data_IF_979276879894
#
_entry.id   IF_979276879894
#
_cell.length_a   1.000
_cell.length_b   1.000
_cell.length_c   1.000
_cell.angle_alpha   90.00
_cell.angle_beta   90.00
_cell.angle_gamma   90.00
#
_symmetry.space_group_name_H-M   'P 1'
#
loop_
_entity.id
_entity.type
_entity.pdbx_description
1 polymer ?
#
# COMPACT_ATOMS: atom_id res chain seq x y z
N UNK A 1 59.11 34.29 -37.02
CA UNK A 1 58.64 33.13 -35.55
C UNK A 1 57.32 32.58 -35.85
N UNK A 2 56.64 31.62 -36.55
CA UNK A 2 55.31 31.32 -36.63
C UNK A 2 54.86 30.66 -35.45
N UNK A 3 54.07 31.51 -35.17
CA UNK A 3 52.75 30.84 -33.94
C UNK A 3 52.54 29.72 -34.03
N UNK A 4 52.87 28.92 -33.08
CA UNK A 4 51.58 27.17 -33.02
C UNK A 4 50.55 27.46 -32.68
N UNK A 5 49.33 26.11 -32.66
CA UNK A 5 48.36 25.90 -32.21
C UNK A 5 48.30 26.28 -30.54
N UNK A 6 48.94 25.74 -29.82
CA UNK A 6 49.57 25.67 -28.72
C UNK A 6 49.54 26.98 -28.06
N UNK A 7 50.53 27.84 -28.78
CA UNK A 7 50.96 29.07 -27.95
C UNK A 7 49.48 29.88 -28.46
N UNK A 8 48.64 29.90 -29.47
CA UNK A 8 47.61 30.19 -29.64
C UNK A 8 46.85 30.39 -28.18
N UNK A 9 46.72 29.16 -27.93
CA UNK A 9 45.80 28.64 -26.49
C UNK A 9 46.17 29.42 -25.23
N UNK A 10 47.65 28.81 -25.22
CA UNK A 10 48.16 29.94 -24.28
C UNK A 10 47.53 31.76 -23.57
N UNK A 11 47.99 32.16 -25.19
CA UNK A 11 47.98 33.27 -25.15
C UNK A 11 45.97 33.75 -24.63
N UNK A 12 45.24 32.95 -24.86
CA UNK A 12 43.87 33.09 -24.50
C UNK A 12 43.89 32.50 -23.20
N UNK A 13 44.19 31.41 -23.20
CA UNK A 13 44.19 31.42 -21.17
C UNK A 13 44.64 32.15 -20.15
N UNK A 14 45.97 33.49 -20.85
CA UNK A 14 45.77 34.14 -20.06
C UNK A 14 45.25 35.67 -20.17
N UNK A 15 44.66 35.86 -21.19
CA UNK A 15 43.57 36.77 -21.06
C UNK A 15 42.35 36.58 -21.29
N UNK A 16 41.69 36.93 -20.12
CA UNK A 16 40.21 36.59 -19.90
C UNK A 16 39.28 37.79 -20.60
N UNK A 17 39.91 39.12 -21.32
CA UNK A 17 38.75 39.34 -22.03
C UNK A 17 38.94 39.06 -23.70
N UNK A 18 39.61 38.09 -24.00
CA UNK A 18 40.20 37.46 -25.56
C UNK A 18 39.20 36.70 -25.18
N UNK A 19 39.18 35.69 -23.99
CA UNK A 19 38.14 34.27 -24.07
C UNK A 19 37.06 35.14 -23.98
N UNK A 20 36.40 35.40 -23.88
CA UNK A 20 34.90 36.55 -23.30
C UNK A 20 34.82 36.93 -24.71
N UNK A 21 35.76 37.14 -25.59
CA UNK A 21 35.59 37.94 -27.10
C UNK A 21 35.14 36.73 -27.84
N UNK A 22 35.89 35.96 -27.88
CA UNK A 22 36.02 34.34 -28.37
C UNK A 22 34.52 33.99 -28.40
N UNK A 23 34.11 33.79 -26.97
CA UNK A 23 33.03 32.79 -26.48
C UNK A 23 31.63 34.18 -27.82
N UNK A 24 31.65 34.99 -27.20
CA UNK A 24 30.72 35.87 -28.11
C UNK A 24 30.66 35.67 -29.53
N UNK A 25 31.99 35.79 -30.12
CA UNK A 25 32.07 35.46 -31.58
C UNK A 25 30.92 34.47 -31.82
N UNK A 26 31.57 33.03 -31.18
CA UNK A 26 31.31 31.62 -31.49
C UNK A 26 29.70 31.80 -31.06
N UNK A 27 29.16 32.29 -30.05
CA UNK A 27 27.68 32.47 -29.90
C UNK A 27 27.04 33.60 -31.51
N UNK A 28 27.77 34.50 -31.81
CA UNK A 28 27.43 35.41 -32.55
C UNK A 28 26.78 34.85 -33.86
N UNK A 29 27.86 33.86 -34.25
CA UNK A 29 27.92 32.99 -35.76
C UNK A 29 26.36 32.18 -35.63
N UNK A 30 25.85 32.18 -36.42
CA UNK A 30 24.66 31.61 -36.52
C UNK A 30 24.74 29.48 -36.47
N UNK A 31 25.65 29.54 -37.32
CA UNK A 31 26.05 28.03 -37.61
C UNK A 31 26.79 27.81 -36.64
N UNK A 32 27.29 28.22 -36.00
CA UNK A 32 28.17 27.47 -34.40
C UNK A 32 27.03 27.62 -33.34
N UNK A 33 26.55 28.57 -33.13
CA UNK A 33 25.66 28.89 -32.67
C UNK A 33 24.82 26.95 -32.24
N UNK A 34 24.07 27.32 -33.59
CA UNK A 34 23.34 25.83 -34.14
C UNK A 34 24.06 24.59 -33.79
N UNK A 35 25.29 24.49 -34.02
CA UNK A 35 25.97 23.65 -33.34
C UNK A 35 25.79 22.92 -32.32
N UNK A 36 26.56 24.47 -31.45
CA UNK A 36 26.62 24.54 -29.91
C UNK A 36 25.35 23.66 -29.21
N UNK A 37 23.98 24.63 -29.77
CA UNK A 37 22.77 24.05 -29.27
C UNK A 37 22.45 22.83 -29.56
N UNK A 38 22.30 22.48 -30.83
CA UNK A 38 22.03 21.11 -31.21
C UNK A 38 22.91 19.74 -30.31
N UNK A 39 24.24 20.32 -30.19
CA UNK A 39 25.72 19.26 -29.39
C UNK A 39 24.41 19.15 -27.64
N UNK A 40 23.88 20.41 -27.49
CA UNK A 40 23.31 20.59 -25.85
C UNK A 40 22.28 19.87 -25.75
N UNK A 41 21.54 20.05 -27.34
CA UNK A 41 19.57 19.33 -26.90
C UNK A 41 19.83 17.88 -26.91
N UNK A 42 20.81 17.01 -27.45
CA UNK A 42 20.90 15.36 -27.59
C UNK A 42 20.98 15.34 -25.99
N UNK A 43 21.77 16.05 -25.13
CA UNK A 43 22.02 15.67 -23.58
C UNK A 43 20.88 16.03 -22.59
N UNK A 44 19.91 16.86 -22.96
CA UNK A 44 18.88 17.51 -22.50
C UNK A 44 17.81 17.21 -22.20
N UNK A 45 16.94 16.69 -21.66
CA UNK A 45 15.56 16.36 -21.48
C UNK A 45 14.31 17.45 -21.98
N UNK A 46 13.74 17.15 -23.32
CA UNK A 46 13.60 18.26 -23.58
C UNK A 46 11.66 18.54 -23.28
N UNK A 47 11.30 19.66 -22.77
CA UNK A 47 9.72 19.64 -23.02
C UNK A 47 8.84 18.58 -22.85
N UNK A 48 9.06 17.74 -24.30
CA UNK A 48 8.63 16.87 -24.58
C UNK A 48 8.64 15.21 -23.93
N UNK A 49 9.78 15.10 -23.43
CA UNK A 49 9.75 14.20 -22.30
C UNK A 49 9.75 14.02 -21.15
N UNK A 50 9.19 15.57 -20.97
CA UNK A 50 8.60 15.77 -19.56
C UNK A 50 7.57 15.81 -19.55
N UNK A 51 6.52 16.19 -20.53
CA UNK A 51 5.33 16.19 -21.21
C UNK A 51 4.97 14.29 -21.13
N UNK A 52 5.60 13.99 -21.77
CA UNK A 52 5.11 12.25 -21.80
C UNK A 52 5.85 11.17 -20.31
N UNK A 53 6.01 11.78 -19.75
CA UNK A 53 6.47 11.47 -18.21
C UNK A 53 5.25 11.84 -17.36
N UNK A 54 4.94 13.03 -17.54
CA UNK A 54 3.76 13.55 -16.28
C UNK A 54 2.18 12.90 -17.23
N UNK A 55 2.79 12.55 -18.19
CA UNK A 55 1.18 12.32 -18.83
C UNK A 55 1.46 10.41 -18.28
N UNK A 56 2.22 10.06 -18.54
CA UNK A 56 2.41 8.41 -18.09
C UNK A 56 2.23 8.00 -16.72
N UNK A 57 2.86 9.55 -15.89
CA UNK A 57 2.71 9.32 -14.40
C UNK A 57 1.17 9.57 -13.86
N UNK A 58 0.45 10.52 -14.43
CA UNK A 58 -0.72 10.19 -14.22
C UNK A 58 -1.96 9.39 -14.67
N UNK A 59 -1.65 9.06 -15.81
CA UNK A 59 -2.10 7.26 -15.98
C UNK A 59 -1.95 6.41 -15.47
N UNK A 60 -0.26 6.20 -14.47
CA UNK A 60 -0.37 4.98 -13.44
C UNK A 60 -0.54 5.74 -12.29
N UNK A 61 -0.88 6.49 -12.02
CA UNK A 61 -1.62 7.01 -10.65
C UNK A 61 -3.12 6.92 -10.97
N UNK A 62 -3.60 6.89 -11.84
CA UNK A 62 -5.29 6.50 -12.15
C UNK A 62 -5.64 4.72 -11.91
N UNK A 63 -4.68 4.49 -12.79
CA UNK A 63 -4.30 2.73 -12.52
C UNK A 63 -4.82 2.48 -11.54
N UNK A 64 -3.42 2.80 -10.63
CA UNK A 64 -3.70 2.55 -9.14
C UNK A 64 -4.71 3.29 -8.13
N UNK A 65 -5.39 4.16 -8.46
CA UNK A 65 -6.15 4.37 -8.04
C UNK A 65 -7.31 3.93 -8.07
N UNK A 66 -7.81 3.00 -9.60
CA UNK A 66 -9.19 2.13 -10.11
C UNK A 66 -8.71 0.66 -9.14
N UNK A 67 -7.45 0.35 -9.24
CA UNK A 67 -6.93 -0.71 -8.73
C UNK A 67 -7.58 -0.99 -7.40
N UNK A 68 -7.09 0.11 -6.30
CA UNK A 68 -6.79 0.45 -4.91
C UNK A 68 -8.46 0.55 -5.06
N UNK A 69 -9.35 0.84 -5.37
CA UNK A 69 -11.33 1.53 -5.16
C UNK A 69 -11.77 -0.08 -5.22
N UNK A 70 -11.24 -0.75 -6.25
CA UNK A 70 -12.00 -2.05 -6.10
C UNK A 70 -11.59 -3.35 -5.40
N UNK A 71 -9.88 -3.35 -4.50
CA UNK A 71 -9.44 -4.21 -3.44
C UNK A 71 -10.22 -3.60 -2.71
N UNK A 72 -10.46 -2.09 -2.52
CA UNK A 72 -11.23 -1.62 -1.23
C UNK A 72 -13.27 -2.38 -0.97
N UNK A 73 -13.03 -2.08 -2.38
CA UNK A 73 -14.94 -2.87 -2.55
C UNK A 73 -14.60 -4.21 -2.40
N UNK A 74 -14.21 -4.91 -2.55
CA UNK A 74 -13.99 -6.22 -2.44
C UNK A 74 -13.97 -6.85 -0.79
N UNK A 75 -12.98 -6.16 -0.14
CA UNK A 75 -12.67 -6.26 1.53
C UNK A 75 -14.14 -5.77 1.80
N UNK A 76 -14.63 -4.98 1.89
CA UNK A 76 -15.90 -4.60 2.60
C UNK A 76 -17.27 -5.41 1.94
N UNK A 77 -17.08 -6.05 1.05
CA UNK A 77 -18.06 -7.30 0.63
C UNK A 77 -17.82 -8.06 1.64
N UNK A 78 -16.14 -9.00 1.74
CA UNK A 78 -16.08 -10.16 2.62
C UNK A 78 -16.24 -9.59 4.01
N UNK A 79 -16.06 -8.45 4.39
CA UNK A 79 -16.27 -7.79 6.00
C UNK A 79 -18.07 -7.86 5.76
N UNK A 80 -18.72 -7.41 5.44
CA UNK A 80 -19.66 -7.69 5.63
C UNK A 80 -20.71 -9.12 5.16
N UNK A 81 -19.94 -10.22 4.16
CA UNK A 81 -19.94 -11.29 4.07
C UNK A 81 -19.63 -12.09 5.99
N UNK A 82 -18.74 -11.86 6.51
CA UNK A 82 -18.04 -12.30 8.09
C UNK A 82 -19.06 -12.00 9.07
N UNK A 83 -19.42 -10.30 8.74
CA UNK A 83 -20.50 -10.61 9.45
C UNK A 83 -21.53 -10.73 9.69
N UNK A 84 -22.60 -11.10 8.33
CA UNK A 84 -23.31 -12.16 8.44
C UNK A 84 -23.37 -13.89 8.66
N UNK A 85 -22.27 -14.41 8.82
CA UNK A 85 -21.47 -15.25 9.47
C UNK A 85 -21.82 -15.31 10.84
N UNK A 86 -20.83 -14.14 11.40
CA UNK A 86 -20.94 -13.75 12.43
C UNK A 86 -22.17 -14.07 13.25
N UNK A 87 -23.62 -13.18 12.58
CA UNK A 87 -24.88 -13.26 13.02
C UNK A 87 -25.77 -14.47 12.93
N UNK A 88 -25.81 -15.51 12.28
CA UNK A 88 -26.00 -17.13 11.80
C UNK A 88 -25.23 -17.74 13.04
N UNK A 89 -23.82 -17.87 13.20
CA UNK A 89 -23.47 -18.07 14.65
C UNK A 89 -24.00 -18.09 15.82
N UNK A 90 -24.27 -16.58 16.36
CA UNK A 90 -24.81 -16.32 17.19
C UNK A 90 -26.41 -16.71 17.65
N UNK A 91 -27.25 -16.56 16.31
CA UNK A 91 -28.33 -17.31 16.21
C UNK A 91 -28.19 -18.78 16.77
N UNK A 92 -27.12 -19.83 16.10
CA UNK A 92 -27.31 -21.17 16.38
C UNK A 92 -26.44 -21.68 17.87
N UNK A 93 -25.26 -20.62 18.34
CA UNK A 93 -25.23 -20.46 19.89
C UNK A 93 -26.44 -20.27 20.67
N UNK A 94 -27.33 -19.08 20.67
CA UNK A 94 -28.28 -18.89 21.52
C UNK A 94 -29.20 -20.78 21.32
N UNK A 95 -29.55 -20.77 20.65
CA UNK A 95 -30.60 -22.75 20.35
C UNK A 95 -29.48 -23.65 21.09
N UNK A 96 -28.15 -23.73 20.64
CA UNK A 96 -27.79 -24.51 21.63
C UNK A 96 -27.41 -24.53 23.11
N UNK A 97 -27.50 -22.74 23.81
CA UNK A 97 -27.57 -22.52 24.78
C UNK A 97 -28.70 -22.78 25.89
N UNK A 98 -30.08 -22.45 24.61
CA UNK A 98 -31.44 -22.71 25.37
C UNK A 98 -31.52 -24.41 25.35
N UNK A 99 -30.65 -25.02 24.43
CA UNK A 99 -31.03 -26.42 24.89
C UNK A 99 -30.63 -27.37 25.12
N UNK A 100 -29.28 -26.82 26.07
CA UNK A 100 -28.58 -27.00 27.03
C UNK A 100 -29.27 -26.57 28.27
N UNK A 101 -29.38 -25.37 28.78
CA UNK A 101 -30.51 -25.26 29.79
C UNK A 101 -31.28 -25.99 30.24
N UNK A 102 -32.39 -26.23 29.11
CA UNK A 102 -33.71 -27.30 29.14
C UNK A 102 -32.70 -28.63 29.47
N UNK A 103 -32.22 -29.31 29.15
CA UNK A 103 -31.13 -30.53 29.45
C UNK A 103 -30.98 -30.40 30.72
N UNK A 104 -30.05 -29.52 31.47
CA UNK A 104 -29.68 -29.24 32.49
C UNK A 104 -31.09 -28.88 33.43
N UNK A 105 -31.57 -28.42 33.34
CA UNK A 105 -33.10 -28.66 33.82
C UNK A 105 -34.21 -29.93 34.46
N UNK A 106 -33.69 -30.66 32.86
CA UNK A 106 -34.74 -31.97 32.58
C UNK A 106 -33.75 -33.26 33.64
N UNK A 107 -32.51 -32.45 33.44
CA UNK A 107 -31.18 -33.63 34.52
C UNK A 107 -31.99 -33.66 35.57
N UNK A 108 -31.58 -32.19 36.11
CA UNK A 108 -31.90 -32.24 37.38
C UNK A 108 -33.17 -32.45 37.97
N UNK A 109 -34.12 -32.18 37.61
CA UNK A 109 -35.38 -32.71 37.71
C UNK A 109 -35.86 -34.17 37.84
N UNK A 110 -35.56 -34.89 37.08
CA UNK A 110 -35.01 -36.28 37.28
C UNK A 110 -34.08 -37.10 38.58
N UNK A 111 -33.25 -36.44 38.44
CA UNK A 111 -31.90 -36.76 39.28
C UNK A 111 -32.27 -36.76 40.75
N UNK A 112 -32.44 -35.43 40.82
CA UNK A 112 -32.08 -34.65 42.18
C UNK A 112 -33.19 -35.59 43.00
N UNK A 113 -34.74 -36.16 42.90
CA UNK A 113 -35.66 -36.64 43.58
C UNK A 113 -34.96 -37.98 44.11
N UNK A 114 -34.63 -38.83 43.11
CA UNK A 114 -33.67 -40.21 43.35
C UNK A 114 -32.60 -39.94 43.94
N UNK A 115 -31.76 -38.81 44.11
CA UNK A 115 -30.90 -38.78 44.88
C UNK A 115 -31.04 -38.52 46.49
N UNK A 116 -31.80 -37.73 46.81
CA UNK A 116 -32.58 -37.35 47.93
C UNK A 116 -33.51 -38.68 48.55
N UNK A 117 -33.99 -39.61 47.96
CA UNK A 117 -35.15 -40.82 48.03
C UNK A 117 -33.51 -41.63 48.76
N UNK A 118 -32.32 -41.46 47.51
CA UNK A 118 -31.53 -42.22 48.34
C UNK A 118 -30.80 -42.54 49.35
N UNK A 119 -30.27 -41.25 50.27
CA UNK A 119 -29.72 -40.51 51.04
C UNK A 119 -30.54 -40.69 52.36
N UNK A 120 -31.63 -40.65 51.92
CA UNK A 120 -32.93 -40.19 52.85
C UNK A 120 -33.06 -42.17 53.53
N UNK A 121 -33.20 -43.38 52.41
CA UNK A 121 -32.77 -44.48 53.05
C UNK A 121 -32.18 -44.90 53.36
N UNK A 122 -30.57 -44.84 53.08
CA UNK A 122 -29.27 -44.80 53.70
C UNK A 122 -29.18 -44.49 55.10
N UNK A 123 -29.43 -42.79 55.12
CA UNK A 123 -29.51 -42.39 56.43
C UNK A 123 -30.95 -43.07 57.52
N UNK A 124 -31.74 -43.47 57.12
CA UNK A 124 -33.16 -44.62 57.80
C UNK A 124 -32.35 -45.81 58.33
N UNK A 125 -31.05 -46.60 57.32
CA UNK A 125 -30.76 -47.72 57.55
C UNK A 125 -29.60 -47.15 58.61
N UNK A 126 -28.68 -45.66 58.78
CA UNK A 126 -27.69 -46.07 59.71
C UNK A 126 -28.45 -45.24 61.12
N UNK A 127 -29.23 -44.50 60.97
CA UNK A 127 -29.86 -43.58 62.05
C UNK A 127 -31.03 -44.67 62.99
N UNK A 128 -31.57 -45.74 62.10
CA UNK A 128 -32.37 -46.76 62.74
C UNK A 128 -32.38 -47.81 62.26
N UNK A 129 -31.11 -48.64 62.90
CA UNK A 129 -30.56 -49.95 62.47
C UNK A 129 -31.00 -50.94 62.65
#
# INVERSE_FOLDING_TARGET
MSLDANQIVELFERDVGARKRLAELMVTEPDVRLAIINAILRDVATKRDVEKLEASTKEAIERLRQELKEEIGKLRQDVDGLKVKMNDLDVRIGRVESSLSLLVKVFFAINAPILLGMIGLLLKYLLFP
#
